data_IF_134370332123
#
_entry.id   IF_134370332123
#
_cell.length_a   1.000
_cell.length_b   1.000
_cell.length_c   1.000
_cell.angle_alpha   90.00
_cell.angle_beta   90.00
_cell.angle_gamma   90.00
#
_symmetry.space_group_name_H-M   'P 1'
#
loop_
_entity.id
_entity.type
_entity.pdbx_description
1 polymer ?
#
# COMPACT_ATOMS: atom_id res chain seq x y z
N UNK A 1 -24.65 -0.78 25.62
CA UNK A 1 -25.10 -1.01 24.22
C UNK A 1 -24.73 0.47 23.18
N UNK A 2 -24.34 -0.09 22.44
CA UNK A 2 -23.76 0.20 21.45
C UNK A 2 -25.01 0.98 20.53
N UNK A 3 -25.08 2.40 20.33
CA UNK A 3 -26.19 2.46 19.51
C UNK A 3 -25.77 1.99 18.04
N UNK A 4 -26.99 1.91 17.28
CA UNK A 4 -26.79 1.70 15.89
C UNK A 4 -26.43 3.17 15.00
N UNK A 5 -24.93 2.56 14.23
CA UNK A 5 -24.48 3.67 13.51
C UNK A 5 -25.33 4.44 12.49
N UNK A 6 -25.99 5.77 12.49
CA UNK A 6 -26.29 6.16 11.48
C UNK A 6 -26.32 5.85 10.09
N UNK A 7 -27.46 6.27 9.12
CA UNK A 7 -27.45 5.90 8.03
C UNK A 7 -25.99 7.13 7.36
N UNK A 8 -25.42 6.71 6.31
CA UNK A 8 -24.79 7.43 5.56
C UNK A 8 -25.52 8.59 4.52
N UNK A 9 -25.35 9.54 4.80
CA UNK A 9 -26.49 10.88 4.31
C UNK A 9 -25.60 11.08 2.60
N UNK A 10 -26.07 10.24 1.87
CA UNK A 10 -25.97 10.59 0.59
C UNK A 10 -26.02 11.98 0.01
N UNK A 11 -25.04 12.86 -0.16
CA UNK A 11 -25.75 14.33 -0.59
C UNK A 11 -26.65 14.25 -2.23
N UNK A 12 -27.02 12.88 -2.56
CA UNK A 12 -27.39 13.24 -3.60
C UNK A 12 -26.52 13.63 -4.92
N UNK A 13 -26.27 12.55 -6.08
CA UNK A 13 -25.76 13.25 -7.93
C UNK A 13 -24.48 14.24 -7.27
N UNK A 14 -23.77 14.35 -6.23
CA UNK A 14 -21.88 14.44 -6.26
C UNK A 14 -21.49 13.16 -6.66
N UNK A 15 -20.39 13.40 -7.08
CA UNK A 15 -19.44 12.46 -7.46
C UNK A 15 -18.96 11.01 -6.93
N UNK A 16 -19.46 9.95 -7.35
CA UNK A 16 -20.23 8.89 -6.79
C UNK A 16 -18.69 7.93 -6.30
N UNK A 17 -19.10 8.13 -4.64
CA UNK A 17 -17.86 7.57 -3.53
C UNK A 17 -18.83 5.84 -3.91
N UNK A 18 -18.42 4.64 -4.28
CA UNK A 18 -18.58 3.81 -4.62
C UNK A 18 -19.12 2.72 -3.36
N UNK A 19 -20.04 1.92 -3.37
CA UNK A 19 -19.67 0.93 -1.69
C UNK A 19 -18.95 -0.36 -1.99
N UNK A 20 -18.71 -0.58 -1.10
CA UNK A 20 -17.40 -1.85 -1.16
C UNK A 20 -18.23 -3.01 -1.38
N UNK A 21 -18.03 -4.15 -2.03
CA UNK A 21 -17.04 -4.29 -2.28
C UNK A 21 -16.61 -4.01 -3.96
N UNK A 22 -15.51 -3.67 -4.46
CA UNK A 22 -14.83 -3.34 -5.43
C UNK A 22 -13.87 -3.82 -6.39
N UNK A 23 -14.80 -4.40 -7.58
CA UNK A 23 -13.86 -5.10 -8.83
C UNK A 23 -13.23 -4.01 -9.54
N UNK A 24 -12.02 -4.06 -9.49
CA UNK A 24 -10.53 -3.67 -10.08
C UNK A 24 -10.62 -4.69 -11.16
N UNK A 25 -11.09 -4.11 -12.74
CA UNK A 25 -10.86 -5.09 -13.58
C UNK A 25 -9.53 -4.65 -14.75
N UNK A 26 -9.22 -5.35 -15.38
CA UNK A 26 -7.86 -5.13 -16.58
C UNK A 26 -7.13 -4.43 -15.89
N UNK A 27 -6.59 -4.67 -14.35
CA UNK A 27 -5.69 -4.35 -13.78
C UNK A 27 -4.10 -4.67 -14.38
N UNK A 28 -3.73 -3.36 -14.85
CA UNK A 28 -1.90 -3.38 -15.29
C UNK A 28 -1.24 -3.25 -14.22
N UNK A 29 -0.26 -3.90 -13.60
CA UNK A 29 0.59 -3.89 -12.66
C UNK A 29 1.88 -3.68 -12.83
N UNK A 30 3.10 -3.07 -12.33
CA UNK A 30 4.14 -3.40 -12.06
C UNK A 30 4.48 -3.12 -10.90
N UNK A 31 5.21 -4.11 -10.30
CA UNK A 31 5.55 -4.39 -8.94
C UNK A 31 7.37 -4.00 -8.74
N UNK A 32 8.10 -3.08 -7.57
CA UNK A 32 9.30 -3.26 -7.95
C UNK A 32 9.70 -3.36 -6.29
N UNK A 33 10.86 -4.15 -5.90
CA UNK A 33 10.81 -4.33 -4.35
C UNK A 33 12.07 -3.76 -4.33
N UNK A 34 12.18 -2.93 -3.17
CA UNK A 34 13.44 -1.97 -3.17
C UNK A 34 14.03 -2.16 -1.67
N UNK A 35 15.39 -2.19 -1.34
CA UNK A 35 15.71 -2.41 -0.02
C UNK A 35 15.31 -1.00 1.06
N UNK A 36 15.31 -1.39 2.36
CA UNK A 36 14.68 -0.08 3.08
C UNK A 36 15.58 -0.43 4.12
N UNK A 37 15.62 0.92 5.06
CA UNK A 37 16.21 0.27 6.28
C UNK A 37 14.72 0.04 7.36
N UNK A 38 15.06 -0.91 7.86
CA UNK A 38 14.16 -1.67 8.88
C UNK A 38 13.78 -1.00 10.21
N UNK A 39 14.71 0.37 10.70
CA UNK A 39 14.78 1.07 11.88
C UNK A 39 13.36 2.30 11.10
N UNK A 40 13.32 2.95 9.77
CA UNK A 40 12.89 3.39 9.12
C UNK A 40 10.95 2.55 9.48
N UNK A 41 10.87 1.68 8.92
CA UNK A 41 9.86 0.82 8.68
C UNK A 41 9.16 0.71 9.67
N UNK A 42 9.77 0.74 11.06
CA UNK A 42 9.30 0.20 12.24
C UNK A 42 8.74 1.52 13.05
N UNK A 43 9.67 2.59 12.65
CA UNK A 43 8.76 3.61 13.14
C UNK A 43 8.07 4.23 12.51
N UNK A 44 7.32 3.97 11.21
CA UNK A 44 6.48 4.11 10.51
C UNK A 44 5.31 3.24 11.12
N UNK A 45 5.89 2.21 11.55
CA UNK A 45 4.04 1.18 11.91
C UNK A 45 3.80 1.51 13.19
N UNK A 46 4.82 1.95 13.64
CA UNK A 46 4.65 2.57 15.45
C UNK A 46 3.53 3.95 14.95
N UNK A 47 4.03 4.77 14.07
CA UNK A 47 2.93 6.20 14.18
C UNK A 47 1.92 5.56 13.30
N UNK A 48 2.22 4.90 12.71
CA UNK A 48 0.71 5.34 11.40
C UNK A 48 -0.09 4.21 12.28
N UNK A 49 0.36 2.80 12.85
CA UNK A 49 -0.80 1.41 12.91
C UNK A 49 -1.40 1.24 14.41
N UNK A 50 0.75 1.26 15.27
CA UNK A 50 0.13 1.34 16.57
C UNK A 50 -0.33 2.17 17.41
N UNK A 51 -1.06 2.93 17.14
CA UNK A 51 -1.40 4.33 17.58
C UNK A 51 -1.90 4.53 18.90
N UNK A 52 -2.10 3.15 19.86
CA UNK A 52 -2.76 2.70 21.09
C UNK A 52 -2.05 1.40 21.48
N UNK A 53 -1.60 1.26 23.11
CA UNK A 53 -1.66 -0.10 23.29
C UNK A 53 -2.81 -0.89 23.65
N UNK A 54 -3.66 -0.30 23.63
CA UNK A 54 -5.19 -0.97 23.71
C UNK A 54 -5.34 -1.63 23.02
N UNK A 55 -5.04 -1.68 21.42
CA UNK A 55 -5.09 -2.64 20.36
C UNK A 55 -4.86 -3.84 20.78
N UNK A 56 -5.90 -4.98 20.09
CA UNK A 56 -5.69 -5.98 20.31
C UNK A 56 -4.23 -6.75 19.16
N UNK A 57 -3.81 -5.90 18.24
CA UNK A 57 -2.94 -6.39 17.29
C UNK A 57 -2.22 -5.33 17.54
N UNK A 58 -0.28 -5.59 17.45
CA UNK A 58 0.48 -4.81 17.18
C UNK A 58 1.39 -5.16 15.82
N UNK A 59 1.36 -4.40 14.85
CA UNK A 59 1.57 -4.50 13.79
C UNK A 59 3.57 -4.03 13.29
N UNK A 60 4.40 -4.89 13.30
CA UNK A 60 5.54 -4.86 13.01
C UNK A 60 6.41 -4.72 11.37
N UNK A 61 7.30 -4.45 11.07
CA UNK A 61 7.58 -4.91 9.40
C UNK A 61 8.16 -6.43 9.41
N UNK A 62 8.05 -6.80 8.58
CA UNK A 62 8.44 -8.74 8.31
C UNK A 62 9.42 -8.63 7.52
N UNK A 63 10.22 -7.70 6.66
CA UNK A 63 11.03 -7.65 6.24
C UNK A 63 11.86 -5.91 6.23
N UNK A 64 13.09 -6.01 5.73
CA UNK A 64 13.75 -5.00 5.27
C UNK A 64 13.36 -4.12 4.11
N UNK A 65 12.55 -4.52 3.21
CA UNK A 65 12.00 -4.06 1.63
C UNK A 65 10.70 -3.47 1.78
N UNK A 66 10.60 -2.46 0.70
CA UNK A 66 9.31 -1.22 0.07
C UNK A 66 9.02 -2.18 -0.95
N UNK A 67 8.16 -2.34 -1.31
CA UNK A 67 7.28 -2.53 -2.55
C UNK A 67 6.95 -1.54 -3.44
N UNK A 68 7.07 -0.90 -4.36
CA UNK A 68 6.92 -0.05 -5.17
C UNK A 68 5.80 -0.47 -5.90
N UNK A 69 4.49 -0.42 -5.89
CA UNK A 69 3.47 -0.55 -6.92
C UNK A 69 2.57 0.22 -7.90
N UNK A 70 2.97 0.18 -9.33
CA UNK A 70 1.96 0.89 -10.29
C UNK A 70 1.00 0.22 -10.36
N UNK A 71 -0.20 0.86 -10.83
CA UNK A 71 -1.52 -0.06 -10.88
C UNK A 71 -2.20 0.88 -12.16
N UNK A 72 -2.81 0.12 -13.13
CA UNK A 72 -3.99 0.83 -14.11
C UNK A 72 -4.88 0.23 -14.00
N UNK A 73 -6.23 0.70 -13.79
CA UNK A 73 -7.69 -0.38 -13.63
C UNK A 73 -9.00 0.33 -13.62
N UNK A 74 -9.75 -0.67 -14.12
CA UNK A 74 -11.60 0.20 -13.91
C UNK A 74 -12.19 -0.57 -12.94
N UNK A 75 -12.02 0.30 -12.17
CA UNK A 75 -13.06 0.00 -10.74
C UNK A 75 -14.57 0.46 -10.76
N UNK A 76 -15.08 -0.43 -10.05
CA UNK A 76 -16.91 -0.27 -10.51
C UNK A 76 -17.14 -1.06 -8.71
N UNK A 77 -17.96 -0.73 -8.19
CA UNK A 77 -18.95 -1.24 -7.02
C UNK A 77 -19.57 -2.91 -7.35
N UNK A 78 -19.54 -3.51 -6.73
CA UNK A 78 -20.22 -5.17 -6.29
C UNK A 78 -21.38 -4.86 -5.52
N UNK A 79 -22.19 -3.93 -5.14
CA UNK A 79 -22.69 -3.49 -4.08
C UNK A 79 -23.78 -3.44 -5.72
N UNK A 80 -25.10 -4.11 -4.73
CA UNK A 80 -26.27 -4.01 -5.80
C UNK A 80 -26.96 -2.70 -6.01
N UNK A 81 -26.61 -1.24 -5.26
CA UNK A 81 -27.35 -0.54 -5.59
C UNK A 81 -25.47 0.56 -5.97
N UNK A 82 -24.92 0.01 -6.30
CA UNK A 82 -24.17 1.14 -7.32
C UNK A 82 -23.59 0.09 -8.73
N UNK A 83 -24.21 -0.98 -8.67
CA UNK A 83 -23.56 -1.93 -9.92
C UNK A 83 -23.70 -1.34 -11.08
N UNK A 84 -24.58 -0.65 -11.65
CA UNK A 84 -25.14 0.38 -12.27
C UNK A 84 -24.70 1.70 -12.78
N UNK A 85 -23.83 2.29 -11.56
CA UNK A 85 -22.59 3.28 -11.86
C UNK A 85 -22.05 3.50 -13.15
N UNK A 86 -21.19 2.43 -13.47
CA UNK A 86 -20.72 2.22 -14.76
C UNK A 86 -18.88 2.01 -13.91
N UNK A 87 -17.71 2.31 -14.80
CA UNK A 87 -16.09 2.30 -14.27
C UNK A 87 -15.49 3.56 -14.27
N UNK A 88 -15.17 3.38 -13.21
CA UNK A 88 -14.21 4.69 -13.03
C UNK A 88 -12.63 4.36 -13.55
N UNK A 89 -11.86 4.90 -14.57
CA UNK A 89 -10.80 4.57 -14.94
C UNK A 89 -9.53 5.07 -14.10
N UNK A 90 -9.06 4.43 -12.79
CA UNK A 90 -8.08 4.72 -11.71
C UNK A 90 -6.43 4.45 -12.25
N UNK A 91 -5.42 5.18 -11.92
CA UNK A 91 -4.24 4.52 -12.12
C UNK A 91 -3.70 5.34 -10.57
N UNK A 92 -2.71 4.60 -10.36
CA UNK A 92 -2.04 4.77 -8.41
C UNK A 92 -0.54 4.20 -8.59
N UNK A 93 0.00 5.14 -7.95
CA UNK A 93 1.26 4.25 -7.46
C UNK A 93 1.36 4.58 -6.23
N UNK A 94 1.78 3.39 -5.10
CA UNK A 94 1.79 2.76 -4.06
C UNK A 94 2.50 2.19 -3.22
N UNK A 95 3.55 2.30 -1.95
CA UNK A 95 4.36 1.94 -1.30
C UNK A 95 3.75 1.01 -0.65
N UNK A 96 4.53 -0.16 -0.47
CA UNK A 96 3.57 -1.34 -0.14
C UNK A 96 4.73 -2.15 1.40
N UNK A 97 4.61 -2.19 2.01
CA UNK A 97 5.73 -2.72 3.55
C UNK A 97 4.26 -4.25 3.90
N UNK A 98 5.57 -5.58 3.82
CA UNK A 98 4.95 -6.35 4.57
C UNK A 98 4.97 -6.49 6.29
N UNK A 99 3.98 -6.52 6.78
CA UNK A 99 3.71 -6.69 7.94
C UNK A 99 3.50 -7.99 9.20
N UNK A 100 3.90 -8.46 10.04
CA UNK A 100 3.45 -9.19 10.63
C UNK A 100 2.31 -8.55 11.76
N UNK A 101 1.14 -9.20 11.84
CA UNK A 101 0.27 -8.83 12.94
C UNK A 101 0.44 -9.09 14.20
N UNK A 102 1.00 -9.22 14.84
CA UNK A 102 1.12 -9.37 16.35
C UNK A 102 -0.22 -9.53 17.45
N UNK A 103 -0.19 -10.68 17.64
CA UNK A 103 -1.84 -10.61 18.92
C UNK A 103 -1.09 -10.30 19.82
N UNK A 104 -1.98 -9.45 20.88
CA UNK A 104 -1.62 -9.40 22.72
C UNK A 104 -2.32 -10.44 23.25
N UNK A 105 -1.62 -10.81 23.78
CA UNK A 105 -1.87 -11.97 25.11
C UNK A 105 -1.53 -11.60 26.65
N UNK A 106 -1.89 -12.31 27.42
CA UNK A 106 -1.40 -12.19 28.91
C UNK A 106 -0.17 -11.94 28.82
N UNK A 107 0.54 -13.04 28.43
CA UNK A 107 2.04 -13.18 28.13
C UNK A 107 2.65 -12.48 27.37
N UNK A 108 2.51 -11.27 26.41
CA UNK A 108 2.82 -10.63 25.66
C UNK A 108 2.11 -10.50 24.14
N UNK A 109 2.78 -10.83 23.27
CA UNK A 109 2.78 -10.65 22.31
C UNK A 109 3.22 -12.10 21.19
N UNK A 110 2.25 -12.53 20.45
CA UNK A 110 1.98 -13.67 19.52
C UNK A 110 2.08 -13.42 18.26
N UNK A 111 3.11 -13.96 17.12
CA UNK A 111 2.69 -13.81 15.69
C UNK A 111 0.90 -14.22 15.47
N UNK A 112 0.68 -13.71 14.38
CA UNK A 112 -0.79 -14.00 13.96
C UNK A 112 -0.76 -14.45 12.45
N UNK A 113 -0.70 -12.69 11.88
CA UNK A 113 -0.86 -13.21 10.26
C UNK A 113 -0.30 -12.62 9.85
N UNK A 114 0.17 -12.14 8.43
CA UNK A 114 0.72 -11.09 7.66
C UNK A 114 -0.46 -10.31 7.37
N UNK A 115 0.05 -8.84 7.00
CA UNK A 115 -0.57 -8.06 6.20
C UNK A 115 0.46 -6.93 5.39
N UNK A 116 -0.32 -6.86 4.39
CA UNK A 116 0.15 -5.28 3.55
C UNK A 116 -0.39 -3.85 4.12
N UNK A 117 0.77 -3.28 4.65
CA UNK A 117 0.86 -1.86 5.16
C UNK A 117 0.87 -1.16 3.71
N UNK A 118 0.03 0.08 3.59
CA UNK A 118 0.30 0.80 2.63
C UNK A 118 0.60 2.54 2.89
N UNK A 119 1.65 3.01 3.30
CA UNK A 119 1.89 4.03 4.13
C UNK A 119 1.65 5.31 3.09
N UNK A 120 1.86 4.87 1.70
CA UNK A 120 1.40 6.48 0.87
C UNK A 120 0.79 5.59 0.08
N UNK A 121 -0.75 6.23 -0.82
CA UNK A 121 -0.85 5.80 -2.39
C UNK A 121 -1.50 6.94 -3.46
N UNK A 122 -0.71 7.76 -3.98
CA UNK A 122 -0.69 8.54 -4.93
C UNK A 122 -1.84 7.98 -6.02
N UNK A 123 -3.14 9.07 -6.41
CA UNK A 123 -4.07 8.55 -7.54
C UNK A 123 -4.13 9.27 -8.63
N UNK A 124 -4.80 9.10 -9.88
CA UNK A 124 -5.14 10.09 -10.50
C UNK A 124 -6.45 10.85 -10.35
N UNK A 125 -7.74 10.70 -9.65
CA UNK A 125 -8.55 10.17 -9.88
C UNK A 125 -9.21 10.86 -8.18
N UNK A 126 -10.10 11.65 -8.50
CA UNK A 126 -11.02 12.08 -7.21
C UNK A 126 -11.65 11.09 -6.63
N UNK A 127 -12.21 10.31 -6.91
CA UNK A 127 -13.10 9.29 -6.67
C UNK A 127 -12.57 8.06 -5.95
N UNK A 128 -11.51 7.72 -6.59
CA UNK A 128 -10.62 7.09 -6.00
C UNK A 128 -9.88 7.31 -4.52
N UNK A 129 -9.57 8.96 -4.80
CA UNK A 129 -8.52 9.50 -3.23
C UNK A 129 -10.15 9.27 -2.00
N UNK A 130 -11.34 9.91 -2.03
CA UNK A 130 -12.48 10.08 -1.69
C UNK A 130 -12.42 8.92 -1.00
N UNK A 131 -12.99 7.89 -1.77
CA UNK A 131 -13.44 6.18 -1.51
C UNK A 131 -12.39 5.46 -0.78
N UNK A 132 -11.03 6.05 -1.03
CA UNK A 132 -10.26 5.28 -0.42
C UNK A 132 -10.15 5.59 1.16
N UNK A 133 -10.30 7.03 1.16
CA UNK A 133 -9.91 7.44 2.23
C UNK A 133 -11.27 7.32 3.37
N UNK A 134 -12.07 7.64 2.83
CA UNK A 134 -13.59 7.20 3.73
C UNK A 134 -14.23 5.91 3.87
N UNK A 135 -14.08 4.87 3.21
CA UNK A 135 -14.19 3.73 3.20
C UNK A 135 -12.92 3.19 3.75
N UNK A 136 -11.61 3.00 3.76
CA UNK A 136 -11.00 2.02 4.01
C UNK A 136 -10.01 2.84 4.79
N UNK A 137 -9.70 4.28 4.66
CA UNK A 137 -8.78 4.88 5.16
C UNK A 137 -7.20 4.96 4.76
N UNK A 138 -6.96 4.55 3.41
CA UNK A 138 -6.10 5.17 2.80
C UNK A 138 -5.63 6.02 2.73
N UNK A 139 -4.19 6.11 2.90
CA UNK A 139 -4.05 7.87 2.91
C UNK A 139 -3.26 8.09 1.34
N UNK A 140 -4.20 8.17 0.31
CA UNK A 140 -4.64 8.44 -0.67
C UNK A 140 -4.46 10.01 -1.02
N UNK A 141 -3.61 10.60 -1.61
CA UNK A 141 -3.21 11.69 -2.36
C UNK A 141 -3.21 11.76 -4.24
N UNK A 142 -4.05 12.65 -4.47
CA UNK A 142 -3.85 13.65 -6.69
C UNK A 142 -2.44 13.41 -6.58
N UNK A 143 -2.37 12.61 -7.33
CA UNK A 143 -0.80 12.61 -8.25
C UNK A 143 -1.30 13.01 -10.04
N UNK A 144 -0.66 13.49 -10.51
CA UNK A 144 -0.39 13.25 -12.10
C UNK A 144 0.76 11.95 -12.46
N UNK A 145 -0.41 11.26 -12.60
CA UNK A 145 0.70 10.25 -12.86
C UNK A 145 0.90 10.00 -14.66
N UNK A 146 2.11 9.64 -15.16
CA UNK A 146 2.35 9.77 -16.25
C UNK A 146 2.76 7.70 -16.50
N UNK A 147 1.83 7.17 -17.40
CA UNK A 147 1.63 5.90 -17.58
C UNK A 147 2.79 5.33 -18.39
N UNK A 148 2.88 3.79 -18.03
CA UNK A 148 4.24 3.31 -18.83
C UNK A 148 3.06 2.98 -20.43
N UNK A 149 4.33 3.21 -21.58
CA UNK A 149 3.55 2.72 -22.55
C UNK A 149 3.56 1.45 -23.09
N UNK A 150 4.35 0.24 -22.05
CA UNK A 150 4.18 -1.29 -22.28
C UNK A 150 4.68 -1.79 -20.39
N UNK A 151 3.60 -2.42 -20.68
CA UNK A 151 4.15 -3.11 -19.15
C UNK A 151 5.22 -3.87 -19.05
N UNK A 152 5.18 -4.65 -19.86
CA UNK A 152 6.43 -5.39 -20.07
C UNK A 152 8.31 -4.98 -19.90
N UNK A 153 8.11 -3.53 -20.18
CA UNK A 153 9.44 -2.41 -19.87
C UNK A 153 8.08 -1.29 -19.23
N UNK A 154 7.67 -1.42 -18.23
CA UNK A 154 7.17 -0.17 -17.29
C UNK A 154 8.00 1.10 -16.62
N UNK A 155 7.45 2.68 -17.53
CA UNK A 155 8.34 3.43 -17.19
C UNK A 155 7.08 4.40 -16.74
N UNK A 156 6.93 5.33 -15.40
CA UNK A 156 6.21 5.97 -15.09
C UNK A 156 6.90 6.86 -14.17
N UNK A 157 6.33 8.10 -13.89
CA UNK A 157 6.29 8.70 -12.82
C UNK A 157 4.90 9.38 -12.38
N UNK A 158 5.50 10.21 -10.72
CA UNK A 158 4.28 10.41 -10.42
C UNK A 158 4.53 12.17 -10.05
N UNK A 159 3.89 12.97 -10.43
CA UNK A 159 3.68 14.25 -9.80
C UNK A 159 2.75 14.79 -8.93
N UNK A 160 3.27 15.87 -7.80
CA UNK A 160 2.05 15.64 -6.54
C UNK A 160 2.62 17.51 -6.41
N UNK A 161 1.44 17.93 -5.66
CA UNK A 161 1.38 19.35 -5.64
C UNK A 161 1.56 19.23 -4.10
N UNK A 162 3.46 19.90 -3.92
CA UNK A 162 3.83 20.00 -2.91
C UNK A 162 4.64 21.12 -2.52
N UNK A 163 5.58 21.26 -1.84
CA UNK A 163 6.58 21.83 -1.44
C UNK A 163 8.07 21.16 -1.33
N UNK A 164 8.55 22.40 -2.24
CA UNK A 164 10.45 21.44 -2.29
C UNK A 164 10.62 22.33 -0.60
N UNK A 165 11.05 23.15 -0.14
CA UNK A 165 10.90 23.89 1.19
C UNK A 165 9.70 24.17 1.64
N UNK A 166 9.57 24.10 3.19
CA UNK A 166 8.44 25.06 3.48
C UNK A 166 8.93 26.23 4.04
N UNK A 167 7.64 26.65 4.04
CA UNK A 167 8.17 28.67 4.07
C UNK A 167 6.75 29.47 3.94
N UNK A 168 6.83 30.72 4.83
CA UNK A 168 5.32 30.65 5.19
C UNK A 168 4.81 31.46 3.42
N UNK A 169 5.69 32.11 2.94
CA UNK A 169 5.46 32.49 1.74
C UNK A 169 5.46 31.94 -0.18
N UNK A 170 5.94 30.15 0.18
CA UNK A 170 6.40 29.32 -0.96
C UNK A 170 4.52 28.89 -1.08
N UNK A 171 4.31 29.18 -2.54
CA UNK A 171 3.52 28.29 -3.22
C UNK A 171 3.68 26.82 -3.52
N UNK A 172 2.70 26.14 -2.95
CA UNK A 172 2.65 24.52 -3.97
C UNK A 172 2.50 24.40 -5.87
N UNK A 173 3.82 23.93 -5.45
CA UNK A 173 3.40 23.32 -7.25
C UNK A 173 3.27 22.51 -7.28
N UNK A 174 2.77 21.57 -8.90
CA UNK A 174 3.43 19.98 -8.87
C UNK A 174 4.86 19.88 -9.00
N UNK A 175 5.57 18.97 -8.16
CA UNK A 175 6.81 18.54 -8.81
C UNK A 175 6.82 16.96 -8.25
N UNK A 176 7.94 16.90 -9.30
CA UNK A 176 8.29 15.21 -9.34
C UNK A 176 8.56 14.43 -7.84
N UNK A 177 7.39 13.62 -7.60
CA UNK A 177 7.62 12.79 -6.53
C UNK A 177 8.53 11.40 -6.86
N UNK A 178 8.36 10.83 -7.43
CA UNK A 178 9.20 9.64 -7.74
C UNK A 178 9.09 9.44 -9.63
N UNK A 179 10.01 8.81 -9.68
CA UNK A 179 10.36 8.17 -11.30
C UNK A 179 10.50 6.85 -10.99
N UNK A 180 10.19 5.77 -11.85
CA UNK A 180 10.74 4.61 -12.03
C UNK A 180 11.06 4.24 -13.34
N UNK A 181 12.42 3.66 -13.67
CA UNK A 181 12.84 3.75 -15.40
C UNK A 181 14.20 2.37 -15.29
N UNK A 182 14.13 1.84 -16.46
CA UNK A 182 14.80 0.63 -16.36
C UNK A 182 16.38 0.92 -15.99
N UNK A 183 17.32 0.20 -15.08
CA UNK A 183 18.50 0.72 -14.90
C UNK A 183 19.46 0.49 -16.49
N UNK A 184 19.85 1.12 -16.80
CA UNK A 184 20.86 1.23 -18.11
C UNK A 184 22.04 0.96 -17.63
N UNK A 185 22.44 -0.48 -16.41
CA UNK A 185 23.84 -0.86 -16.54
C UNK A 185 23.66 -2.07 -17.24
N UNK A 186 25.03 -2.17 -18.21
CA UNK A 186 25.84 -3.55 -18.68
C UNK A 186 26.02 -4.52 -18.06
N UNK A 187 24.99 -5.12 -17.28
CA UNK A 187 24.94 -6.24 -16.31
C UNK A 187 24.00 -6.96 -17.27
N UNK A 188 24.74 -7.69 -17.99
CA UNK A 188 24.36 -8.80 -19.29
C UNK A 188 24.68 -9.94 -18.66
N UNK A 189 23.21 -10.67 -18.02
CA UNK A 189 23.76 -11.82 -17.15
C UNK A 189 23.24 -11.94 -15.96
N UNK A 190 21.87 -12.48 -15.73
CA UNK A 190 21.88 -12.48 -14.05
C UNK A 190 20.08 -13.34 -13.77
N UNK A 191 19.91 -14.55 -14.51
CA UNK A 191 19.08 -15.46 -13.75
C UNK A 191 19.58 -15.90 -12.52
N UNK A 192 20.87 -15.75 -12.45
CA UNK A 192 21.19 -16.20 -10.94
C UNK A 192 20.86 -14.90 -9.91
N UNK A 193 21.40 -13.90 -10.22
CA UNK A 193 21.11 -12.60 -9.31
C UNK A 193 19.34 -11.95 -8.82
N UNK A 194 18.57 -12.80 -9.52
CA UNK A 194 16.99 -12.19 -9.42
C UNK A 194 16.58 -13.92 -8.75
N UNK A 195 17.42 -15.21 -9.29
CA UNK A 195 17.05 -15.97 -7.77
C UNK A 195 17.78 -16.10 -6.21
N UNK A 196 18.87 -15.41 -6.38
CA UNK A 196 19.46 -15.02 -5.26
C UNK A 196 18.64 -14.19 -4.75
N UNK A 197 17.89 -12.65 -5.46
CA UNK A 197 17.18 -11.76 -4.50
C UNK A 197 16.12 -12.04 -3.85
N UNK A 198 15.38 -13.43 -4.38
CA UNK A 198 14.16 -13.79 -4.49
C UNK A 198 14.41 -14.85 -3.31
N UNK A 199 15.67 -15.69 -3.39
CA UNK A 199 15.77 -16.44 -2.01
C UNK A 199 16.01 -15.42 -0.79
N UNK A 200 16.89 -14.62 -1.20
CA UNK A 200 17.14 -13.51 0.68
C UNK A 200 15.91 -12.60 0.27
N UNK A 201 15.22 -12.29 -0.17
CA UNK A 201 13.75 -11.65 0.67
C UNK A 201 12.79 -12.96 1.02
N UNK A 202 12.73 -14.20 0.68
CA UNK A 202 12.40 -15.23 1.34
C UNK A 202 12.64 -16.25 2.73
N UNK A 203 13.61 -15.58 2.61
CA UNK A 203 15.38 -16.05 3.74
C UNK A 203 15.25 -15.12 4.82
N UNK A 204 15.06 -13.35 4.29
CA UNK A 204 15.18 -12.99 5.43
C UNK A 204 13.58 -12.77 6.20
N UNK A 205 12.59 -12.91 5.09
CA UNK A 205 11.22 -13.44 5.49
C UNK A 205 11.10 -14.97 6.71
N UNK A 206 11.71 -15.75 6.09
CA UNK A 206 11.90 -17.06 6.78
C UNK A 206 12.74 -16.55 8.55
N UNK A 207 13.46 -16.19 8.68
CA UNK A 207 14.86 -15.95 9.03
C UNK A 207 14.14 -14.88 10.15
N UNK A 208 13.65 -13.82 10.35
CA UNK A 208 13.03 -13.11 11.13
C UNK A 208 11.71 -13.90 12.04
N UNK A 209 10.84 -14.51 11.07
CA UNK A 209 9.89 -15.54 11.28
C UNK A 209 10.22 -16.42 12.65
N UNK A 210 12.11 -17.07 12.10
CA UNK A 210 12.75 -18.46 13.19
C UNK A 210 12.94 -17.53 14.50
N UNK A 211 12.82 -16.46 14.81
CA UNK A 211 12.78 -15.82 16.27
C UNK A 211 11.63 -16.43 16.98
N UNK A 212 12.00 -17.40 17.48
CA UNK A 212 11.35 -18.23 19.00
C UNK A 212 9.92 -19.11 18.64
N UNK A 213 9.39 -19.42 17.46
CA UNK A 213 7.91 -20.04 17.21
C UNK A 213 8.16 -21.18 16.35
N UNK A 214 8.83 -22.35 16.47
CA UNK A 214 8.93 -23.65 15.43
C UNK A 214 7.69 -24.13 15.15
N UNK A 215 6.67 -23.64 14.60
CA UNK A 215 5.23 -24.68 14.61
C UNK A 215 4.38 -23.26 13.47
N UNK A 216 4.15 -22.53 14.50
CA UNK A 216 3.04 -21.38 14.04
C UNK A 216 3.50 -20.83 12.56
N UNK A 217 5.03 -20.46 12.38
CA UNK A 217 5.36 -19.86 11.24
C UNK A 217 6.30 -20.81 9.99
N UNK A 218 6.07 -21.45 10.08
CA UNK A 218 5.83 -22.49 8.95
C UNK A 218 4.27 -22.44 8.11
N UNK A 219 3.24 -22.74 9.31
CA UNK A 219 2.08 -22.76 8.98
C UNK A 219 1.51 -21.25 8.82
N UNK A 220 2.31 -20.13 9.01
CA UNK A 220 2.45 -19.01 8.42
C UNK A 220 2.66 -18.60 7.10
N UNK A 221 3.94 -19.07 6.86
CA UNK A 221 4.71 -19.05 5.60
C UNK A 221 4.04 -19.75 4.36
N UNK A 222 3.43 -20.90 5.25
CA UNK A 222 2.36 -21.61 3.66
C UNK A 222 1.02 -20.66 3.49
N UNK A 223 0.63 -20.13 4.05
CA UNK A 223 -0.40 -19.43 4.04
C UNK A 223 -0.28 -17.83 3.04
N UNK A 224 1.14 -17.49 3.54
CA UNK A 224 1.53 -16.73 1.98
C UNK A 224 1.35 -16.71 0.64
N UNK A 225 1.69 -18.16 0.85
CA UNK A 225 1.87 -18.74 -0.62
C UNK A 225 0.26 -19.14 -1.42
N UNK A 226 -0.96 -19.56 -0.55
CA UNK A 226 -1.85 -20.34 -0.33
C UNK A 226 -2.91 -19.13 -0.13
N UNK A 227 -2.88 -18.45 0.29
CA UNK A 227 -4.06 -17.02 1.15
C UNK A 227 -4.01 -15.40 1.09
N UNK A 228 -4.45 -15.17 0.38
CA UNK A 228 -4.95 -13.70 0.26
C UNK A 228 -4.49 -13.10 1.15
N UNK A 229 -3.34 -12.22 1.31
CA UNK A 229 -2.81 -11.25 2.44
C UNK A 229 -3.71 -10.28 2.62
N UNK A 230 -4.27 -9.49 3.90
CA UNK A 230 -5.15 -8.57 3.83
C UNK A 230 -4.47 -6.90 3.80
N UNK A 231 -4.70 -6.31 3.21
CA UNK A 231 -4.18 -4.42 3.49
C UNK A 231 -4.74 -4.38 4.87
N UNK A 232 -3.84 -3.28 5.47
CA UNK A 232 -4.06 -2.47 6.98
C UNK A 232 -3.67 -1.31 6.91
N UNK A 233 -4.86 -0.39 7.29
CA UNK A 233 -4.96 0.47 7.01
C UNK A 233 -5.19 1.77 8.75
N UNK A 234 -4.84 2.71 8.84
CA UNK A 234 -5.63 3.27 9.91
C UNK A 234 -6.74 4.63 9.29
N UNK A 235 -7.78 3.94 9.45
CA UNK A 235 -8.93 4.87 9.26
C UNK A 235 -9.60 5.82 10.17
N UNK A 236 -8.88 7.33 9.87
CA UNK A 236 -8.64 8.16 10.67
C UNK A 236 -9.73 9.53 10.41
N UNK A 237 -10.40 10.16 10.81
CA UNK A 237 -11.05 12.03 10.01
C UNK A 237 -10.74 12.64 11.61
N UNK A 238 -10.55 14.09 11.42
CA UNK A 238 -9.87 14.95 12.22
C UNK A 238 -11.35 15.62 12.55
N UNK A 239 -11.46 15.98 14.18
CA UNK A 239 -12.39 16.51 14.68
C UNK A 239 -12.36 17.88 14.40
N UNK A 240 -13.42 18.53 13.96
CA UNK A 240 -13.48 19.60 13.39
C UNK A 240 -13.80 21.09 14.02
N UNK A 241 -13.84 20.70 15.33
CA UNK A 241 -13.69 21.83 16.38
C UNK A 241 -11.98 22.17 16.65
N UNK A 242 -11.22 20.82 16.48
CA UNK A 242 -9.75 20.54 17.16
C UNK A 242 -9.09 19.35 15.99
N UNK A 243 -8.65 20.25 14.81
CA UNK A 243 -8.18 19.35 13.86
C UNK A 243 -6.86 18.76 14.58
N UNK A 244 -6.23 18.76 15.76
CA UNK A 244 -5.45 18.29 15.86
C UNK A 244 -5.94 16.24 16.96
N UNK A 245 -7.07 16.69 16.60
CA UNK A 245 -7.50 15.60 17.40
C UNK A 245 -8.07 14.80 16.18
N UNK A 246 -8.44 13.64 16.40
CA UNK A 246 -9.43 12.61 15.70
C UNK A 246 -10.48 12.19 15.73
N UNK A 247 -11.86 12.39 15.46
CA UNK A 247 -13.50 12.31 15.75
C UNK A 247 -13.65 10.74 15.59
N UNK A 248 -12.88 9.82 14.86
CA UNK A 248 -12.97 8.71 14.79
C UNK A 248 -11.55 7.83 14.01
N UNK A 249 -11.63 7.14 14.69
CA UNK A 249 -9.90 6.31 14.79
C UNK A 249 -9.93 4.65 14.60
N UNK A 250 -9.56 4.06 13.65
CA UNK A 250 -9.97 2.66 13.60
C UNK A 250 -8.41 1.76 12.70
N UNK A 251 -8.29 0.84 13.12
CA UNK A 251 -7.27 -0.29 12.38
C UNK A 251 -8.50 -0.96 11.96
N UNK A 252 -8.48 -1.20 10.58
CA UNK A 252 -8.84 -1.92 9.68
C UNK A 252 -8.39 -2.91 9.15
N UNK A 253 -8.46 -4.09 8.36
CA UNK A 253 -8.18 -4.94 7.77
C UNK A 253 -9.12 -5.47 6.38
N UNK A 254 -8.60 -5.25 5.23
CA UNK A 254 -9.06 -5.41 3.92
C UNK A 254 -8.41 -6.84 3.24
N UNK A 255 -9.08 -7.34 2.36
CA UNK A 255 -9.03 -8.81 1.61
C UNK A 255 -8.73 -7.96 0.14
N UNK A 256 -7.99 -8.37 -0.25
CA UNK A 256 -7.73 -8.15 -2.24
C UNK A 256 -7.70 -9.90 -2.42
N UNK A 257 -8.46 -10.12 -3.07
CA UNK A 257 -8.57 -11.58 -3.97
C UNK A 257 -8.36 -11.15 -5.27
N UNK A 258 -7.48 -11.75 -5.70
CA UNK A 258 -7.20 -12.34 -7.44
C UNK A 258 -8.44 -12.95 -8.21
N UNK A 259 -9.59 -12.56 -8.93
CA UNK A 259 -10.72 -13.36 -9.41
C UNK A 259 -10.17 -13.84 -10.88
N UNK A 260 -8.99 -13.25 -11.27
CA UNK A 260 -8.57 -13.57 -12.66
C UNK A 260 -7.46 -13.41 -12.91
N UNK A 261 -6.61 -13.96 -13.24
CA UNK A 261 -4.87 -13.72 -13.74
C UNK A 261 -5.04 -13.97 -15.19
N UNK A 262 -5.14 -12.96 -16.22
CA UNK A 262 -4.79 -12.73 -17.85
C UNK A 262 -2.90 -13.26 -17.99
N UNK A 263 -2.44 -12.58 -17.70
CA UNK A 263 -0.99 -12.84 -17.87
C UNK A 263 0.31 -12.15 -16.54
N UNK A 264 1.49 -12.40 -17.01
CA UNK A 264 2.31 -12.02 -15.86
C UNK A 264 3.59 -12.41 -15.63
N UNK A 265 4.89 -11.70 -15.70
CA UNK A 265 6.32 -12.27 -15.84
C UNK A 265 7.17 -11.40 -14.57
N UNK A 266 8.26 -11.62 -15.34
CA UNK A 266 9.53 -11.07 -14.28
C UNK A 266 9.58 -10.35 -15.06
N UNK A 267 10.37 -8.91 -14.67
CA UNK A 267 11.50 -8.11 -15.32
C UNK A 267 12.66 -7.94 -15.05
N UNK A 268 13.77 -8.90 -16.40
CA UNK A 268 14.75 -9.03 -16.15
C UNK A 268 15.70 -7.94 -15.88
N UNK A 269 15.53 -6.84 -16.20
CA UNK A 269 16.22 -5.79 -16.00
C UNK A 269 15.92 -5.16 -14.67
N UNK A 270 16.88 -4.89 -13.69
CA UNK A 270 16.65 -4.05 -12.72
C UNK A 270 16.12 -2.75 -13.24
N UNK A 271 15.38 -1.69 -12.44
CA UNK A 271 14.60 -0.73 -12.32
C UNK A 271 15.30 0.45 -11.29
N UNK A 272 15.54 1.71 -12.14
CA UNK A 272 15.94 2.81 -11.13
C UNK A 272 14.95 3.42 -10.70
N UNK A 273 14.79 3.60 -9.09
CA UNK A 273 13.53 4.53 -8.47
C UNK A 273 14.63 5.78 -8.21
N UNK A 274 13.86 6.88 -8.64
CA UNK A 274 14.13 7.87 -8.04
C UNK A 274 13.24 9.16 -7.08
N UNK A 275 13.58 9.17 -5.98
CA UNK A 275 12.75 10.37 -5.17
C UNK A 275 13.38 11.73 -5.05
N UNK A 276 13.36 12.35 -5.75
CA UNK A 276 13.62 14.11 -5.16
C UNK A 276 13.54 14.31 -4.11
N UNK A 277 13.85 15.08 -2.91
CA UNK A 277 13.72 15.36 -2.20
C UNK A 277 12.93 16.62 -2.39
N UNK A 278 11.33 16.15 -1.50
CA UNK A 278 10.24 16.99 -1.05
C UNK A 278 9.67 17.13 0.41
N UNK A 279 9.99 18.41 0.86
CA UNK A 279 9.75 18.70 2.13
C UNK A 279 8.02 18.05 2.90
N UNK A 280 7.30 18.39 1.89
CA UNK A 280 5.82 17.96 1.93
C UNK A 280 5.50 16.66 1.77
N UNK A 281 6.61 15.78 0.72
CA UNK A 281 6.51 14.10 0.75
C UNK A 281 8.07 13.56 0.93
N UNK A 282 8.40 13.66 2.27
CA UNK A 282 10.19 12.81 2.30
C UNK A 282 9.98 11.50 2.47
N UNK A 283 9.97 10.94 1.35
CA UNK A 283 9.56 9.62 0.90
C UNK A 283 10.43 8.82 1.24
N UNK A 284 11.73 9.24 0.93
CA UNK A 284 12.59 8.50 1.38
C UNK A 284 13.82 8.35 2.39
N UNK A 285 13.26 9.02 3.65
CA UNK A 285 13.02 9.40 4.58
C UNK A 285 12.30 8.01 5.59
N UNK A 286 11.02 8.71 5.17
CA UNK A 286 10.03 8.02 6.04
C UNK A 286 9.63 6.39 5.45
N UNK A 287 10.50 6.02 4.50
CA UNK A 287 10.13 4.82 3.97
C UNK A 287 11.88 4.16 4.21
N UNK A 288 12.67 4.60 4.82
CA UNK A 288 14.32 4.09 5.11
C UNK A 288 14.70 3.75 3.50
N UNK A 289 14.19 4.15 2.45
CA UNK A 289 14.94 4.71 0.79
C UNK A 289 16.31 5.28 0.77
N UNK A 290 16.67 5.21 -0.39
CA UNK A 290 17.63 6.00 -0.83
C UNK A 290 16.80 6.64 -2.21
N UNK A 291 17.04 8.15 -1.94
CA UNK A 291 16.94 9.37 -2.99
C UNK A 291 17.14 8.68 -4.57
N UNK A 292 17.63 7.32 -4.48
CA UNK A 292 17.66 6.79 -6.11
C UNK A 292 18.67 5.26 -5.85
N UNK A 293 18.00 4.69 -5.86
CA UNK A 293 18.38 2.97 -5.68
C UNK A 293 17.65 1.76 -7.35
N UNK A 294 18.66 0.66 -7.31
CA UNK A 294 18.20 -0.24 -8.35
C UNK A 294 16.98 -1.08 -7.44
N UNK A 295 16.21 -1.86 -8.22
CA UNK A 295 15.50 -2.14 -7.52
C UNK A 295 15.80 -3.87 -7.47
N UNK A 296 15.61 -4.48 -6.44
CA UNK A 296 16.20 -6.18 -6.38
C UNK A 296 15.01 -6.96 -6.99
N UNK A 297 14.34 -6.87 -7.50
CA UNK A 297 12.70 -7.61 -7.97
C UNK A 297 11.80 -7.29 -8.91
N UNK A 298 11.85 -6.78 -9.99
CA UNK A 298 10.36 -6.97 -10.64
C UNK A 298 9.70 -7.49 -11.27
N UNK A 299 8.36 -7.07 -11.67
CA UNK A 299 7.36 -7.83 -11.86
C UNK A 299 6.22 -7.40 -12.84
N UNK A 300 5.66 -7.43 -13.47
CA UNK A 300 4.55 -7.18 -14.44
C UNK A 300 3.11 -7.85 -14.37
N UNK A 301 2.19 -7.77 -14.03
CA UNK A 301 0.81 -8.65 -14.21
C UNK A 301 -0.69 -7.54 -14.61
N UNK A 302 -1.19 -8.77 -15.08
CA UNK A 302 -2.94 -8.42 -16.08
C UNK A 302 -3.58 -9.37 -14.71
N UNK A 303 -4.85 -8.93 -14.13
CA UNK A 303 -5.21 -9.21 -13.16
C UNK A 303 -6.47 -8.48 -13.16
N UNK A 304 -7.68 -9.41 -12.87
CA UNK A 304 -9.22 -8.78 -12.01
C UNK A 304 -8.66 -9.36 -10.65
N UNK A 305 -9.11 -8.00 -9.95
CA UNK A 305 -9.05 -8.05 -8.35
C UNK A 305 -10.13 -7.47 -7.48
N UNK A 306 -10.85 -8.16 -6.01
CA UNK A 306 -11.59 -7.91 -5.66
C UNK A 306 -11.51 -7.48 -4.27
N UNK A 307 -11.83 -6.59 -4.40
CA UNK A 307 -11.63 -5.30 -2.66
C UNK A 307 -12.55 -5.48 -1.82
N UNK A 308 -12.32 -6.63 -1.03
CA UNK A 308 -13.63 -6.81 -0.26
C UNK A 308 -14.06 -5.72 0.98
N UNK A 309 -15.21 -5.51 1.65
CA UNK A 309 -15.35 -5.28 2.95
C UNK A 309 -14.80 -5.07 3.69
N UNK A 310 -13.96 -4.08 4.18
CA UNK A 310 -13.51 -3.88 5.44
C UNK A 310 -13.79 -4.53 6.56
N UNK A 311 -12.91 -5.05 7.54
CA UNK A 311 -13.45 -5.54 9.15
C UNK A 311 -12.28 -4.20 10.17
N UNK A 312 -13.23 -4.03 10.67
CA UNK A 312 -12.62 -3.20 12.05
C UNK A 312 -12.25 -4.53 13.02
N UNK A 313 -10.65 -3.98 13.12
CA UNK A 313 -10.03 -4.93 14.20
C UNK A 313 -9.78 -3.54 15.46
N UNK A 314 -9.83 -2.66 15.73
CA UNK A 314 -9.45 -1.84 16.54
C UNK A 314 -10.46 -0.67 16.41
N UNK A 315 -10.61 0.08 17.62
CA UNK A 315 -11.70 1.18 17.34
C UNK A 315 -10.43 2.10 18.75
N UNK A 316 -10.61 3.52 18.88
CA UNK A 316 -10.06 4.51 19.63
C UNK A 316 -11.80 4.95 20.10
N UNK A 317 -11.83 5.07 20.83
CA UNK A 317 -13.23 5.98 21.21
C UNK A 317 -12.67 7.45 21.97
#
# INVERSE_FOLDING_TARGET
MTLPLPAYADAGQSFPSFRAPYAQRNANLAAFLFEAEMSALSAWCDSALNVSDSFAYRYVPASSSVMLVYADMLVSSRDARDAQIGLIPESEVGFWILTLALRKTRRGYIPSHFAWALPDVFVNEGSALISGREVFGFNKQLARIEKPARLQKPEFSADVMGFKTFGAENIAQYETLLRARPFASSLDGQPAQLREAQSHFMDDLFRRARVGLDGALTRLASRLLNDSIPLVFLKQFRDAADSSLACLQQVVEVQLTVERFHAGGMLLKPYLLTLPPLASHPLAEKLGLRESQGSKIGAWLQVDFLLHKAKIIATLK
#
